data_IF_571533737955
#
_entry.id   IF_571533737955
#
_cell.length_a   1.000
_cell.length_b   1.000
_cell.length_c   1.000
_cell.angle_alpha   90.00
_cell.angle_beta   90.00
_cell.angle_gamma   90.00
#
_symmetry.space_group_name_H-M   'P 1'
#
loop_
_entity.id
_entity.type
_entity.pdbx_description
1 polymer ?
#
# COMPACT_ATOMS: atom_id res chain seq x y z
N UNK A 1 3.14 -10.36 10.57
CA UNK A 1 2.24 -9.19 10.86
C UNK A 1 3.16 -8.53 11.90
N UNK A 2 3.10 -7.58 12.53
CA UNK A 2 3.60 -6.66 13.94
C UNK A 2 2.86 -6.16 14.36
N UNK A 3 3.15 -5.74 15.65
CA UNK A 3 1.65 -4.90 16.43
C UNK A 3 2.36 -3.98 16.20
N UNK A 4 0.36 -2.93 16.19
CA UNK A 4 1.06 -1.55 15.55
C UNK A 4 0.32 -1.64 13.90
N UNK A 5 0.25 -2.65 13.50
CA UNK A 5 -0.12 -2.87 12.05
C UNK A 5 -1.41 -2.60 11.88
N UNK A 6 -1.81 -2.28 10.43
CA UNK A 6 -3.20 -1.92 10.43
C UNK A 6 -3.71 -2.71 9.25
N UNK A 7 -5.16 -3.29 10.01
CA UNK A 7 -5.57 -4.75 9.49
C UNK A 7 -7.00 -4.44 9.16
N UNK A 8 -7.17 -4.97 7.56
CA UNK A 8 -8.42 -4.94 6.96
C UNK A 8 -9.08 -5.90 7.16
N UNK A 9 -10.38 -5.97 7.70
CA UNK A 9 -11.14 -7.35 8.49
C UNK A 9 -12.70 -6.73 7.38
N UNK A 10 -12.54 -8.28 6.49
CA UNK A 10 -13.90 -8.66 6.11
C UNK A 10 -14.77 -9.45 6.75
N UNK A 11 -15.88 -9.12 7.21
CA UNK A 11 -16.82 -9.92 8.13
C UNK A 11 -17.55 -10.35 6.39
N UNK A 12 -17.38 -12.23 6.53
CA UNK A 12 -18.04 -13.60 5.96
C UNK A 12 -19.37 -13.61 5.34
N UNK A 13 -20.09 -13.12 6.53
CA UNK A 13 -21.84 -12.76 6.42
C UNK A 13 -22.49 -11.60 5.50
N UNK A 14 -21.70 -10.44 6.13
CA UNK A 14 -22.40 -9.22 5.35
C UNK A 14 -21.46 -8.62 4.59
N UNK A 15 -20.55 -8.99 4.27
CA UNK A 15 -19.26 -8.53 2.99
C UNK A 15 -19.09 -6.84 3.83
N UNK A 16 -19.32 -6.79 5.19
CA UNK A 16 -18.69 -4.99 5.71
C UNK A 16 -17.04 -5.92 5.73
N UNK A 17 -16.54 -4.06 5.86
CA UNK A 17 -15.10 -3.96 5.85
C UNK A 17 -15.12 -2.82 6.79
N UNK A 18 -14.05 -3.30 7.90
CA UNK A 18 -13.42 -2.85 8.85
C UNK A 18 -11.55 -2.50 9.05
N UNK A 19 -11.17 -1.43 9.18
CA UNK A 19 -10.04 -0.69 9.79
C UNK A 19 -9.54 -1.77 11.09
N UNK A 20 -8.78 -2.33 11.76
CA UNK A 20 -8.64 -2.28 13.04
C UNK A 20 -6.82 -2.45 12.84
N UNK A 21 -6.32 -2.41 14.35
CA UNK A 21 -5.19 -2.27 14.17
C UNK A 21 -4.59 -3.96 15.19
N UNK A 22 -3.32 -4.16 14.61
CA UNK A 22 -2.78 -5.69 15.55
C UNK A 22 -2.25 -5.15 17.13
N UNK A 23 -2.81 -5.68 18.19
CA UNK A 23 -2.54 -4.91 19.48
C UNK A 23 -1.34 -5.86 19.66
N UNK A 24 -1.60 -7.09 19.89
CA UNK A 24 -0.57 -8.78 20.12
C UNK A 24 -1.24 -9.63 19.38
N UNK A 25 -0.80 -11.05 19.75
CA UNK A 25 -1.15 -12.19 19.69
C UNK A 25 -0.21 -13.38 20.50
N UNK A 26 -1.13 -14.26 20.54
CA UNK A 26 -0.64 -15.54 21.29
C UNK A 26 -0.25 -16.69 20.64
N UNK A 27 0.66 -17.27 19.81
CA UNK A 27 0.75 -18.20 18.68
C UNK A 27 0.15 -19.47 18.42
N UNK A 28 -0.73 -19.85 17.88
CA UNK A 28 -1.58 -21.04 18.39
C UNK A 28 -2.99 -20.93 19.16
N UNK A 29 -2.63 -20.09 19.92
CA UNK A 29 -4.15 -19.34 20.34
C UNK A 29 -5.08 -18.49 20.24
N UNK A 30 -4.31 -17.40 19.74
CA UNK A 30 -5.27 -15.60 19.61
C UNK A 30 -4.31 -14.77 18.54
N UNK A 31 -5.25 -13.85 18.26
CA UNK A 31 -4.49 -12.22 17.30
C UNK A 31 -5.41 -11.69 18.01
N UNK A 32 -4.82 -10.29 18.94
CA UNK A 32 -6.01 -9.44 19.84
C UNK A 32 -5.60 -8.21 18.52
N UNK A 33 -7.24 -7.52 18.26
CA UNK A 33 -7.47 -6.81 17.54
C UNK A 33 -8.06 -5.57 17.75
N UNK A 34 -7.55 -3.92 18.14
CA UNK A 34 -8.34 -3.38 18.06
C UNK A 34 -9.16 -2.46 17.20
N UNK A 35 -10.43 -2.77 17.28
CA UNK A 35 -11.23 -2.04 16.45
C UNK A 35 -11.89 -0.73 16.68
N UNK A 36 -11.41 0.49 16.19
CA UNK A 36 -11.77 1.66 16.60
C UNK A 36 -13.29 1.90 16.79
N UNK A 37 -13.87 1.34 15.61
CA UNK A 37 -15.16 1.68 15.29
C UNK A 37 -16.11 0.50 15.61
N UNK A 38 -15.69 0.00 16.05
CA UNK A 38 -16.75 -1.52 17.07
C UNK A 38 -17.59 -0.97 17.59
N UNK A 39 -17.74 0.27 18.45
CA UNK A 39 -19.07 0.84 19.04
C UNK A 39 -20.13 1.67 18.37
N UNK A 40 -19.66 2.00 17.16
CA UNK A 40 -21.04 2.46 16.32
C UNK A 40 -21.42 0.78 15.16
N UNK A 41 -20.73 -0.03 15.04
CA UNK A 41 -20.75 -1.43 14.46
C UNK A 41 -21.07 -2.48 15.42
N UNK A 42 -21.48 -2.37 16.50
CA UNK A 42 -21.35 -3.37 17.27
C UNK A 42 -22.69 -4.84 16.79
N UNK A 43 -23.75 -4.30 16.31
CA UNK A 43 -24.10 -5.18 15.56
C UNK A 43 -23.93 -5.86 14.12
N UNK A 44 -22.55 -5.88 13.71
CA UNK A 44 -22.00 -6.24 12.29
C UNK A 44 -21.15 -7.09 12.74
N UNK A 45 -20.50 -6.75 13.84
CA UNK A 45 -19.23 -7.88 14.47
C UNK A 45 -19.63 -8.48 15.53
N UNK A 46 -20.08 -9.83 15.39
CA UNK A 46 -20.70 -10.47 16.53
C UNK A 46 -19.82 -11.94 16.68
N UNK A 47 -19.69 -12.52 17.95
CA UNK A 47 -19.17 -13.51 18.30
C UNK A 47 -19.55 -15.15 17.24
N UNK A 48 -18.42 -15.85 17.16
CA UNK A 48 -18.74 -16.61 16.02
C UNK A 48 -18.54 -16.20 14.74
N UNK A 49 -18.65 -15.05 14.22
CA UNK A 49 -18.52 -14.29 13.04
C UNK A 49 -16.97 -14.79 12.21
N UNK A 50 -17.25 -15.52 11.31
CA UNK A 50 -16.18 -15.49 9.76
C UNK A 50 -15.60 -14.16 9.82
N UNK A 51 -14.32 -13.83 9.28
CA UNK A 51 -13.71 -12.68 9.18
C UNK A 51 -12.57 -13.23 8.49
N UNK A 52 -12.26 -12.91 7.26
CA UNK A 52 -11.15 -12.27 6.30
C UNK A 52 -10.34 -11.19 6.63
N UNK A 53 -9.09 -11.61 7.96
CA UNK A 53 -7.88 -10.37 7.58
C UNK A 53 -7.24 -10.26 6.79
N UNK A 54 -6.79 -9.41 6.32
CA UNK A 54 -5.88 -8.89 5.39
C UNK A 54 -4.64 -7.47 5.96
N UNK A 55 -3.44 -7.67 6.04
CA UNK A 55 -2.28 -6.93 6.44
C UNK A 55 -1.23 -7.44 5.75
N UNK A 56 -0.60 -6.05 6.08
CA UNK A 56 0.98 -6.48 5.55
C UNK A 56 1.73 -7.51 6.70
N UNK A 57 3.07 -8.07 5.75
CA UNK A 57 3.84 -9.19 6.81
C UNK A 57 4.98 -8.23 6.93
N UNK A 58 6.40 -9.07 7.78
CA UNK A 58 7.24 -8.12 8.27
C UNK A 58 8.21 -8.00 7.00
N UNK A 59 7.84 -8.22 5.67
CA UNK A 59 8.61 -8.42 4.32
C UNK A 59 7.48 -7.42 3.44
N UNK A 60 6.68 -6.40 4.10
CA UNK A 60 5.88 -5.49 3.23
C UNK A 60 5.09 -6.70 2.47
N UNK A 61 4.65 -7.88 2.34
CA UNK A 61 3.97 -8.73 1.38
C UNK A 61 2.70 -9.10 1.96
N UNK A 62 0.81 -8.71 1.36
CA UNK A 62 0.21 -8.83 1.82
C UNK A 62 -0.14 -10.50 2.31
N UNK A 63 -0.09 -10.42 3.34
CA UNK A 63 -1.00 -11.77 4.09
C UNK A 63 -2.73 -11.70 3.94
N UNK A 64 -3.22 -12.73 3.84
CA UNK A 64 -4.22 -12.73 4.05
C UNK A 64 -4.92 -14.20 4.57
N UNK A 65 -6.02 -14.53 5.80
CA UNK A 65 -6.46 -15.45 6.59
C UNK A 65 -7.67 -15.04 6.87
N UNK A 66 -8.80 -16.71 6.76
CA UNK A 66 -9.79 -16.50 7.50
C UNK A 66 -9.26 -17.02 8.79
N UNK A 67 -10.32 -16.28 9.68
CA UNK A 67 -10.66 -16.66 10.89
C UNK A 67 -11.98 -16.40 11.55
N UNK A 68 -12.11 -16.86 13.14
CA UNK A 68 -13.69 -16.20 13.30
C UNK A 68 -13.36 -15.34 15.09
N UNK A 69 -14.31 -14.84 14.79
CA UNK A 69 -14.20 -13.81 16.14
C UNK A 69 -14.56 -14.68 17.30
N UNK A 70 -13.82 -14.64 18.33
CA UNK A 70 -13.86 -15.60 19.58
C UNK A 70 -14.24 -14.61 20.61
N UNK A 71 -13.84 -13.66 20.60
CA UNK A 71 -14.50 -12.72 21.91
C UNK A 71 -14.60 -10.92 21.29
N UNK A 72 -15.61 -10.65 21.82
CA UNK A 72 -15.53 -8.95 21.73
C UNK A 72 -15.75 -8.21 23.46
N UNK A 73 -14.72 -7.21 23.48
CA UNK A 73 -14.44 -6.70 24.70
C UNK A 73 -14.63 -5.09 24.01
N UNK A 74 -15.75 -4.54 24.49
CA UNK A 74 -16.42 -3.36 24.53
C UNK A 74 -15.19 -2.06 25.43
N UNK A 75 -15.61 -2.42 26.47
CA UNK A 75 -14.81 -1.33 27.72
C UNK A 75 -13.26 -2.31 28.58
N UNK A 76 -12.50 -1.38 28.64
CA UNK A 76 -12.08 0.11 28.59
C UNK A 76 -11.84 0.68 27.07
N UNK A 77 -11.48 -0.49 25.93
CA UNK A 77 -11.13 -0.22 24.84
C UNK A 77 -11.76 -1.52 23.81
N UNK A 78 -12.25 -0.71 22.90
CA UNK A 78 -13.01 -2.01 21.88
C UNK A 78 -11.88 -3.10 21.31
N UNK A 79 -11.53 -4.25 22.03
CA UNK A 79 -11.10 -5.26 21.48
C UNK A 79 -11.86 -6.19 20.70
N UNK A 80 -11.34 -6.87 19.94
CA UNK A 80 -11.75 -8.20 19.41
C UNK A 80 -10.79 -9.15 19.46
N UNK A 81 -10.79 -10.54 20.03
CA UNK A 81 -10.47 -11.46 20.36
C UNK A 81 -10.44 -12.47 18.94
N UNK A 82 -9.87 -12.83 18.27
CA UNK A 82 -9.80 -13.64 16.82
C UNK A 82 -9.17 -14.73 17.24
N UNK A 83 -9.28 -16.09 16.65
CA UNK A 83 -8.72 -17.52 16.76
C UNK A 83 -7.12 -17.10 16.19
N UNK A 84 -6.51 -17.50 16.38
CA UNK A 84 -5.28 -18.12 15.71
C UNK A 84 -5.28 -19.00 14.52
N UNK A 85 -4.95 -18.19 13.13
CA UNK A 85 -5.21 -18.88 11.93
C UNK A 85 -4.68 -20.49 11.69
N UNK A 86 -4.64 -21.16 11.17
CA UNK A 86 -4.44 -22.31 10.95
C UNK A 86 -3.78 -22.58 9.49
N UNK A 87 -4.00 -21.54 8.63
CA UNK A 87 -3.03 -21.30 7.43
C UNK A 87 -3.09 -19.46 7.36
N UNK A 88 -2.23 -19.30 7.04
CA UNK A 88 -1.67 -17.98 6.55
C UNK A 88 -1.55 -17.70 4.69
N UNK A 89 -2.59 -17.10 3.73
CA UNK A 89 -2.02 -17.02 2.29
C UNK A 89 -1.37 -15.91 2.49
N UNK A 90 0.13 -16.30 1.83
CA UNK A 90 0.68 -14.59 1.02
C UNK A 90 -0.49 -14.55 -0.06
N UNK A 91 -0.81 -13.00 -0.10
CA UNK A 91 -1.05 -12.64 -1.17
C UNK A 91 0.08 -11.89 -2.50
N UNK A 92 0.54 -12.46 -3.03
CA UNK A 92 1.14 -11.55 -4.03
C UNK A 92 0.08 -10.42 -5.36
N UNK A 93 -0.31 -9.67 -4.43
CA UNK A 93 -1.04 -8.66 -4.93
C UNK A 93 -0.91 -8.02 -6.30
N UNK A 94 0.92 -7.57 -6.21
CA UNK A 94 1.47 -7.16 -7.10
C UNK A 94 1.84 -7.98 -8.04
N UNK A 95 1.80 -7.48 -9.15
CA UNK A 95 2.62 -8.23 -10.67
C UNK A 95 4.28 -7.81 -10.70
N UNK A 96 4.32 -6.83 -9.99
CA UNK A 96 5.82 -6.40 -10.41
C UNK A 96 6.41 -6.28 -8.82
N UNK A 97 7.48 -6.59 -8.18
CA UNK A 97 8.13 -5.90 -7.05
C UNK A 97 8.56 -4.50 -6.92
N UNK A 98 8.41 -3.95 -6.08
CA UNK A 98 8.49 -2.64 -5.82
C UNK A 98 10.21 -2.67 -5.22
N UNK A 99 10.63 -1.69 -5.87
CA UNK A 99 12.26 -0.93 -5.26
C UNK A 99 12.36 0.32 -4.79
N UNK A 100 12.43 -0.08 -3.33
CA UNK A 100 12.77 1.69 -3.05
C UNK A 100 13.88 2.47 -3.11
N UNK A 101 13.77 3.31 -3.94
CA UNK A 101 14.92 4.17 -4.33
C UNK A 101 14.16 6.12 -3.86
N UNK A 102 15.21 6.52 -4.29
CA UNK A 102 14.91 8.26 -4.72
C UNK A 102 15.37 8.83 -5.72
N UNK A 103 14.51 9.11 -6.80
CA UNK A 103 14.69 9.65 -7.88
C UNK A 103 14.00 10.92 -8.23
N UNK A 104 14.62 12.09 -8.21
CA UNK A 104 13.99 13.38 -9.29
C UNK A 104 13.23 13.33 -10.18
N UNK A 105 12.23 13.70 -9.75
CA UNK A 105 11.11 13.23 -11.23
C UNK A 105 10.52 14.39 -11.24
N UNK A 106 10.48 14.89 -12.82
CA UNK A 106 8.76 15.98 -13.12
C UNK A 106 7.60 15.24 -13.24
N UNK A 107 6.51 15.65 -12.83
CA UNK A 107 5.14 15.57 -12.70
C UNK A 107 4.73 15.96 -13.63
N UNK A 108 4.16 16.03 -15.01
CA UNK A 108 3.14 17.06 -16.37
C UNK A 108 1.75 16.82 -15.93
N UNK A 109 1.02 17.57 -15.11
CA UNK A 109 -0.52 17.69 -15.32
C UNK A 109 -1.07 18.69 -15.68
N UNK A 110 -2.22 18.18 -16.64
CA UNK A 110 -2.96 19.69 -17.21
C UNK A 110 -1.55 20.61 -17.87
N UNK A 111 -0.83 20.12 -18.21
CA UNK A 111 0.39 21.53 -18.77
C UNK A 111 1.16 22.08 -17.51
N UNK A 112 0.73 21.94 -16.66
CA UNK A 112 1.58 22.44 -15.22
C UNK A 112 2.60 21.14 -14.93
N UNK A 113 3.90 21.61 -14.59
CA UNK A 113 4.90 20.88 -14.01
C UNK A 113 5.11 20.89 -12.71
N UNK A 114 5.12 19.99 -11.70
CA UNK A 114 5.40 19.56 -10.67
C UNK A 114 7.10 19.15 -10.07
N UNK A 115 7.59 19.41 -9.64
CA UNK A 115 8.68 18.74 -9.10
C UNK A 115 8.68 17.79 -8.08
N UNK A 116 9.01 16.57 -8.17
CA UNK A 116 8.54 14.93 -7.31
C UNK A 116 9.80 14.26 -7.21
N UNK A 117 9.17 13.00 -6.16
CA UNK A 117 10.77 12.44 -5.86
C UNK A 117 9.79 11.27 -5.78
N UNK A 118 10.33 10.28 -6.66
CA UNK A 118 9.98 8.77 -6.76
C UNK A 118 10.81 8.17 -5.35
N UNK A 119 9.56 7.58 -4.60
CA UNK A 119 9.96 6.71 -3.69
C UNK A 119 10.52 5.54 -3.97
N UNK A 120 9.43 4.84 -4.55
CA UNK A 120 9.32 3.53 -5.19
C UNK A 120 8.77 3.33 -6.67
N UNK A 121 10.35 2.22 -7.33
CA UNK A 121 9.63 2.16 -8.43
C UNK A 121 9.43 0.82 -8.77
N UNK A 122 8.53 0.01 -9.77
CA UNK A 122 8.54 -0.95 -10.21
C UNK A 122 8.26 -0.97 -12.05
N UNK A 123 8.57 -2.07 -12.46
CA UNK A 123 8.43 -2.20 -14.03
C UNK A 123 6.94 -1.86 -14.57
N UNK A 124 5.56 -1.64 -13.54
CA UNK A 124 4.46 -1.35 -14.02
C UNK A 124 4.19 0.00 -13.36
N UNK A 125 5.22 0.66 -12.37
CA UNK A 125 4.37 1.93 -11.99
C UNK A 125 5.41 2.57 -11.39
N UNK A 126 5.15 3.69 -10.30
CA UNK A 126 5.57 4.62 -9.19
C UNK A 126 4.85 5.30 -8.15
N UNK A 127 6.04 5.41 -7.04
CA UNK A 127 5.03 5.72 -6.13
C UNK A 127 6.02 7.50 -6.16
N UNK A 128 5.23 8.55 -6.38
CA UNK A 128 5.89 9.92 -6.16
C UNK A 128 5.14 10.87 -4.93
N UNK A 129 6.05 11.44 -4.15
CA UNK A 129 5.85 12.30 -3.62
C UNK A 129 6.07 14.01 -4.05
N UNK A 130 5.13 14.87 -3.90
CA UNK A 130 5.29 15.84 -4.12
C UNK A 130 5.37 17.27 -2.88
N UNK A 131 6.17 18.23 -2.77
CA UNK A 131 6.09 18.99 -1.96
C UNK A 131 5.05 20.46 -2.02
N UNK A 132 4.21 20.41 -1.32
CA UNK A 132 3.19 20.55 -0.60
C UNK A 132 3.13 22.71 -0.84
N UNK A 133 3.92 22.54 -0.42
CA UNK A 133 4.64 24.20 0.09
C UNK A 133 4.88 24.88 -1.43
N UNK A 134 4.91 24.58 -2.85
CA UNK A 134 5.22 25.04 -4.00
C UNK A 134 4.44 24.68 -5.08
N UNK A 135 2.82 23.97 -4.84
CA UNK A 135 1.67 23.54 -5.61
C UNK A 135 0.64 23.69 -5.38
N UNK A 136 -0.18 24.41 -6.15
CA UNK A 136 -1.67 24.44 -6.27
C UNK A 136 -2.71 23.46 -6.26
N UNK A 137 -2.04 21.92 -5.82
CA UNK A 137 -2.85 20.78 -6.47
C UNK A 137 -3.26 19.95 -4.85
N UNK A 138 -4.21 19.71 -5.20
CA UNK A 138 -5.10 18.49 -3.70
C UNK A 138 -5.12 17.20 -4.50
N UNK A 139 -5.06 16.20 -3.42
CA UNK A 139 -4.90 14.70 -3.70
C UNK A 139 -6.02 14.50 -4.07
N UNK A 140 -7.57 14.85 -4.32
CA UNK A 140 -9.00 14.86 -4.92
C UNK A 140 -8.82 15.12 -6.46
N UNK A 141 -7.59 16.24 -6.89
CA UNK A 141 -7.40 16.47 -8.57
C UNK A 141 -6.98 15.82 -8.74
N UNK A 142 -6.02 14.97 -8.60
CA UNK A 142 -5.05 14.22 -9.16
C UNK A 142 -5.75 12.41 -8.93
N UNK A 143 -6.54 12.24 -8.31
CA UNK A 143 -6.86 10.62 -8.66
C UNK A 143 -7.40 10.61 -9.37
N UNK A 144 -7.82 9.50 -10.55
CA UNK A 144 -8.30 8.92 -11.79
C UNK A 144 -7.63 9.59 -12.83
N UNK A 145 -6.58 10.54 -12.87
CA UNK A 145 -6.05 11.06 -13.93
C UNK A 145 -4.84 11.03 -14.34
N UNK A 146 -4.59 11.10 -16.04
CA UNK A 146 -3.74 10.86 -16.91
C UNK A 146 -2.65 11.93 -16.62
N UNK A 147 -1.23 11.48 -16.32
CA UNK A 147 -0.24 12.35 -16.05
C UNK A 147 1.58 11.73 -17.03
N UNK A 148 1.79 12.36 -17.17
CA UNK A 148 3.33 12.18 -17.52
C UNK A 148 4.29 12.52 -16.51
N UNK A 149 5.30 11.24 -16.26
CA UNK A 149 6.23 11.26 -15.26
C UNK A 149 7.62 11.39 -16.47
N UNK A 150 8.36 12.03 -15.82
CA UNK A 150 9.92 12.42 -16.45
C UNK A 150 10.63 12.10 -15.54
N UNK A 151 11.85 11.43 -15.68
CA UNK A 151 12.65 11.10 -14.51
C UNK A 151 14.39 10.47 -15.41
N UNK A 152 15.06 10.43 -14.19
CA UNK A 152 16.82 9.96 -14.37
C UNK A 152 16.27 8.63 -13.70
N UNK A 153 16.88 7.35 -14.15
CA UNK A 153 17.72 6.73 -13.16
C UNK A 153 19.51 6.51 -13.05
N UNK A 154 19.87 6.13 -11.46
CA UNK A 154 20.99 6.30 -11.36
C UNK A 154 22.35 5.47 -12.18
N UNK A 155 21.76 4.55 -12.74
CA UNK A 155 22.59 4.04 -13.96
C UNK A 155 22.64 4.50 -15.26
N UNK A 156 21.89 5.40 -15.44
CA UNK A 156 21.76 6.05 -17.31
C UNK A 156 21.67 7.34 -16.76
N UNK A 157 21.87 8.18 -18.02
CA UNK A 157 21.64 9.42 -18.31
C UNK A 157 20.45 9.80 -18.77
N UNK A 158 20.00 8.97 -19.49
CA UNK A 158 18.70 9.18 -20.47
C UNK A 158 17.57 9.38 -19.72
N UNK A 159 16.61 10.10 -20.19
CA UNK A 159 15.23 10.49 -19.10
C UNK A 159 14.56 8.79 -20.25
N UNK A 160 13.50 8.98 -18.83
CA UNK A 160 12.67 8.12 -18.95
C UNK A 160 11.17 8.60 -19.01
N UNK A 161 10.11 8.50 -20.18
CA UNK A 161 9.06 9.23 -20.50
C UNK A 161 8.06 8.13 -19.68
N UNK A 162 7.15 8.19 -19.16
CA UNK A 162 5.75 7.25 -18.23
C UNK A 162 4.89 7.76 -18.70
N UNK A 163 3.78 7.98 -19.58
CA UNK A 163 2.57 8.08 -19.70
C UNK A 163 2.01 7.21 -18.12
N UNK A 164 1.01 7.73 -17.60
CA UNK A 164 0.64 7.33 -16.33
C UNK A 164 -0.75 7.27 -15.71
N UNK A 165 -1.44 6.61 -15.04
CA UNK A 165 -2.43 7.10 -14.29
C UNK A 165 -2.66 7.05 -12.91
N UNK A 166 -3.10 8.20 -12.36
CA UNK A 166 -3.26 7.92 -10.57
C UNK A 166 -3.87 7.43 -10.37
N UNK A 167 -3.87 5.90 -9.71
CA UNK A 167 -4.40 5.20 -8.77
C UNK A 167 -4.61 5.14 -7.59
N UNK A 168 -3.93 6.06 -6.98
CA UNK A 168 -3.97 6.07 -5.80
C UNK A 168 -3.64 7.80 -5.17
N UNK A 169 -3.98 8.32 -4.31
CA UNK A 169 -3.29 10.05 -3.93
C UNK A 169 -4.25 10.14 -1.96
N UNK A 170 -2.56 9.93 -1.36
CA UNK A 170 -2.46 10.22 -0.04
C UNK A 170 -2.67 11.26 0.91
N UNK A 171 -2.75 11.67 1.56
CA UNK A 171 -2.62 12.88 2.29
C UNK A 171 -1.80 12.64 4.01
N UNK A 172 -0.90 12.36 4.38
CA UNK A 172 -0.13 12.30 5.50
C UNK A 172 0.08 12.98 5.67
N UNK A 173 1.70 13.40 5.65
CA UNK A 173 3.17 14.27 5.83
C UNK A 173 3.51 15.10 4.94
N UNK A 174 2.95 14.65 3.42
CA UNK A 174 3.44 14.76 2.00
C UNK A 174 2.33 14.00 0.81
N UNK A 175 2.12 14.81 0.36
CA UNK A 175 1.20 14.31 -0.81
C UNK A 175 1.86 13.07 -1.90
N UNK A 176 1.28 12.19 -2.09
CA UNK A 176 1.34 11.01 -2.11
C UNK A 176 0.60 10.49 -3.17
N UNK A 177 1.33 10.29 -4.46
CA UNK A 177 0.78 9.34 -5.68
C UNK A 177 1.16 8.21 -5.74
N UNK A 178 0.50 7.57 -6.05
CA UNK A 178 0.08 5.94 -6.92
C UNK A 178 -0.07 5.93 -8.45
N UNK A 179 1.32 5.85 -9.19
CA UNK A 179 1.05 5.87 -10.86
C UNK A 179 1.40 4.58 -11.37
N UNK A 180 0.16 4.02 -12.10
CA UNK A 180 0.49 2.95 -13.24
C UNK A 180 1.03 3.66 -14.65
N UNK A 181 2.01 3.15 -14.75
CA UNK A 181 2.61 3.44 -16.15
C UNK A 181 1.83 2.49 -17.14
N UNK A 182 1.14 3.08 -18.06
CA UNK A 182 0.11 3.21 -19.39
C UNK A 182 1.20 3.04 -20.34
N UNK A 183 1.71 3.53 -20.45
CA UNK A 183 2.75 3.79 -21.88
C UNK A 183 3.81 4.15 -21.55
N UNK A 184 5.04 3.39 -21.68
CA UNK A 184 6.56 3.92 -21.71
C UNK A 184 7.11 4.44 -23.54
N UNK A 185 7.64 5.30 -23.17
CA UNK A 185 8.21 6.08 -24.71
C UNK A 185 9.75 5.92 -24.78
N UNK A 186 9.45 5.34 -26.12
CA UNK A 186 10.96 4.90 -26.50
C UNK A 186 11.97 3.93 -25.67
N UNK A 187 13.04 3.73 -25.69
CA UNK A 187 14.12 2.89 -24.50
C UNK A 187 13.22 2.80 -23.02
N UNK A 188 12.65 3.95 -22.88
CA UNK A 188 12.07 4.02 -21.30
C UNK A 188 12.16 2.54 -20.30
N UNK A 189 11.16 1.53 -20.99
CA UNK A 189 10.71 -0.04 -20.65
C UNK A 189 12.22 -0.49 -20.30
N UNK A 190 13.02 -0.33 -20.90
CA UNK A 190 14.53 -1.56 -21.00
C UNK A 190 15.10 -0.29 -19.87
N UNK A 191 15.13 0.78 -19.85
CA UNK A 191 16.14 1.34 -18.41
C UNK A 191 15.34 1.67 -17.12
N UNK A 192 14.17 1.17 -17.42
CA UNK A 192 13.21 0.81 -15.95
C UNK A 192 14.02 -0.59 -15.57
N UNK A 193 13.16 -1.52 -16.25
CA UNK A 193 14.19 -3.28 -16.36
C UNK A 193 15.57 -3.39 -15.91
N UNK A 194 16.50 -2.28 -16.13
CA UNK A 194 17.84 -2.68 -15.75
C UNK A 194 17.75 -1.84 -14.49
N UNK A 195 17.40 -0.89 -14.19
CA UNK A 195 17.04 -0.36 -12.63
C UNK A 195 16.74 -1.04 -12.13
N UNK A 196 15.75 -1.40 -12.19
CA UNK A 196 14.95 -2.22 -11.08
C UNK A 196 15.92 -3.85 -11.09
N UNK A 197 16.54 -4.13 -11.65
CA UNK A 197 16.82 -5.60 -11.95
C UNK A 197 18.37 -5.72 -11.14
N UNK A 198 18.94 -4.07 -11.07
CA UNK A 198 20.20 -3.88 -10.50
C UNK A 198 19.89 -3.72 -8.88
N UNK A 199 19.35 -2.95 -8.66
CA UNK A 199 18.62 -2.53 -7.23
C UNK A 199 18.12 -3.91 -6.39
N UNK A 200 17.32 -5.08 -7.50
CA UNK A 200 17.38 -6.18 -6.72
C UNK A 200 18.69 -7.23 -6.23
N UNK A 201 19.23 -7.20 -7.24
CA UNK A 201 20.71 -7.69 -6.83
C UNK A 201 21.08 -7.04 -5.83
N UNK A 202 21.39 -5.89 -5.79
CA UNK A 202 21.97 -5.46 -4.57
C UNK A 202 21.06 -5.45 -2.86
N UNK A 203 20.17 -5.80 -3.30
CA UNK A 203 19.14 -6.24 -2.09
C UNK A 203 18.60 -7.40 -1.20
N UNK A 204 19.68 -8.19 -2.25
CA UNK A 204 20.06 -9.93 -2.08
C UNK A 204 21.30 -9.96 -1.23
N UNK A 205 22.03 -9.10 -1.20
CA UNK A 205 23.02 -9.66 -0.31
C UNK A 205 22.72 -9.15 0.77
N UNK A 206 22.49 -10.13 1.53
CA UNK A 206 22.39 -9.81 3.58
C UNK A 206 23.62 -10.53 3.68
#
# INVERSE_FOLDING_TARGET
>A
MRVGERLHIKICSTGERLWGELVGFKQGEFLLVWLHNLITKHKIVTENNTVTVRGMNVDYQLCGFKTTVSKIIIKPYPLVFLKFPSFFEKLHLRRHDRMDCFLPAQMLLDGNEYKTMIVNLSQGGARIVLDLNNSDISPDQCEGREVYLVFKTANNDKEVYAKSFVRSANNEARMALGLEFIELIGESHAIIDEYVSSIKEYSTFK
#
